data_IF_444936372778
#
_entry.id   IF_444936372778
#
_cell.length_a   1.000
_cell.length_b   1.000
_cell.length_c   1.000
_cell.angle_alpha   90.00
_cell.angle_beta   90.00
_cell.angle_gamma   90.00
#
_symmetry.space_group_name_H-M   'P 1'
#
loop_
_entity.id
_entity.type
_entity.pdbx_description
1 polymer ?
#
# COMPACT_ATOMS: atom_id res chain seq x y z
N UNK A 1 -2.28 6.68 19.46
CA UNK A 1 -1.26 5.19 19.61
C UNK A 1 -1.77 4.54 20.54
N UNK A 2 -2.48 3.52 19.97
CA UNK A 2 -2.14 2.60 20.77
C UNK A 2 -2.19 0.92 20.52
N UNK A 3 -0.88 0.99 20.53
CA UNK A 3 0.27 -0.31 19.76
C UNK A 3 1.01 -0.44 20.84
N UNK A 4 1.60 -1.69 20.40
CA UNK A 4 3.08 -1.89 21.34
C UNK A 4 3.98 -2.04 20.42
N UNK A 5 3.74 -2.38 19.06
CA UNK A 5 4.93 -2.68 18.02
C UNK A 5 5.50 -1.17 17.21
N UNK A 6 6.71 -1.25 17.14
CA UNK A 6 7.50 -0.19 16.44
C UNK A 6 7.91 -0.58 15.19
N UNK A 7 8.00 -0.01 13.90
CA UNK A 7 8.96 -0.41 12.89
C UNK A 7 10.40 -0.84 12.86
N UNK A 8 10.91 -1.70 12.69
CA UNK A 8 12.10 -2.65 12.84
C UNK A 8 12.90 -1.69 11.66
N UNK A 9 14.03 -0.66 12.08
CA UNK A 9 15.05 0.31 11.30
C UNK A 9 15.69 -0.15 10.38
N UNK A 10 16.18 -2.25 10.76
CA UNK A 10 16.84 -2.66 10.31
C UNK A 10 16.09 -3.09 8.56
N UNK A 11 14.76 -2.70 8.43
CA UNK A 11 14.45 -3.12 7.26
C UNK A 11 14.03 -1.81 6.15
N UNK A 12 14.36 -0.40 6.93
CA UNK A 12 14.15 0.95 6.32
C UNK A 12 14.86 1.28 5.07
N UNK A 13 16.40 0.55 4.82
CA UNK A 13 16.73 0.94 3.98
C UNK A 13 16.04 -0.01 2.24
N UNK A 14 16.11 -1.05 2.99
CA UNK A 14 15.37 -2.29 1.71
C UNK A 14 14.05 -1.73 1.42
N UNK A 15 13.26 -1.69 2.56
CA UNK A 15 12.20 -0.97 2.04
C UNK A 15 11.82 0.67 1.21
N UNK A 16 12.98 1.16 1.65
CA UNK A 16 12.87 2.61 1.01
C UNK A 16 13.27 2.38 -0.49
N UNK A 17 14.10 1.34 -1.04
CA UNK A 17 14.86 0.97 -2.17
C UNK A 17 14.13 0.07 -2.96
N UNK A 18 13.04 -0.52 -2.29
CA UNK A 18 11.48 -0.87 -3.25
C UNK A 18 10.70 0.07 -3.31
N UNK A 19 10.89 1.54 -3.01
CA UNK A 19 10.08 2.34 -3.36
C UNK A 19 9.05 2.96 -1.61
N UNK A 20 9.26 2.08 -0.60
CA UNK A 20 8.37 2.73 0.34
C UNK A 20 8.92 3.89 0.87
N UNK A 21 8.21 5.16 0.97
CA UNK A 21 8.39 6.69 1.14
C UNK A 21 8.26 6.43 3.06
N UNK A 22 9.05 7.14 4.10
CA UNK A 22 8.86 7.24 5.21
C UNK A 22 8.64 8.64 5.56
N UNK A 23 6.88 9.23 5.29
CA UNK A 23 6.64 10.15 5.07
C UNK A 23 6.53 11.03 6.60
N UNK A 24 6.40 10.13 7.70
CA UNK A 24 6.42 10.72 9.15
C UNK A 24 6.89 9.65 9.84
N UNK A 25 7.62 10.46 10.95
CA UNK A 25 8.84 10.22 11.67
C UNK A 25 8.56 10.65 13.25
N UNK A 26 8.91 10.43 13.90
CA UNK A 26 9.13 10.87 15.10
C UNK A 26 10.12 12.04 15.31
N UNK A 27 10.01 12.95 16.04
CA UNK A 27 11.57 13.90 16.11
C UNK A 27 12.59 13.61 16.24
N UNK A 28 13.19 12.30 16.95
CA UNK A 28 14.57 11.54 17.33
C UNK A 28 14.57 10.74 16.46
N UNK A 29 13.55 10.97 14.90
CA UNK A 29 13.98 10.09 13.68
C UNK A 29 13.99 8.38 14.27
N UNK A 30 13.55 7.89 15.08
CA UNK A 30 13.96 6.67 15.57
C UNK A 30 12.31 5.92 15.07
N UNK A 31 10.94 5.93 15.24
CA UNK A 31 9.28 5.76 15.14
C UNK A 31 9.71 6.41 13.55
N UNK A 32 8.79 5.23 13.12
CA UNK A 32 8.17 5.59 11.51
C UNK A 32 6.23 5.39 11.95
N UNK A 33 6.39 6.77 11.90
CA UNK A 33 4.60 7.11 12.29
C UNK A 33 3.63 6.65 10.86
N UNK A 34 4.18 6.99 9.77
CA UNK A 34 3.62 7.48 8.48
C UNK A 34 4.57 6.52 7.34
N UNK A 35 4.27 5.89 6.77
CA UNK A 35 4.83 5.26 5.11
C UNK A 35 3.37 5.92 4.09
N UNK A 36 3.97 6.30 3.01
CA UNK A 36 3.64 6.11 1.49
C UNK A 36 4.37 5.25 0.27
N UNK A 37 3.79 4.89 -0.57
CA UNK A 37 4.04 4.30 -1.88
C UNK A 37 4.08 5.17 -3.00
N UNK A 38 4.99 5.75 -3.17
CA UNK A 38 5.31 6.37 -4.28
C UNK A 38 4.38 6.38 -5.42
N UNK A 39 4.21 4.79 -6.51
CA UNK A 39 4.12 5.20 -7.06
C UNK A 39 2.91 4.43 -7.56
N UNK A 40 1.81 4.68 -6.01
CA UNK A 40 0.56 4.46 -5.99
C UNK A 40 -0.40 5.78 -5.68
N UNK A 41 -1.79 5.73 -6.12
CA UNK A 41 -2.11 7.44 -6.36
C UNK A 41 -2.26 7.86 -4.85
N UNK A 42 -2.97 6.44 -3.74
CA UNK A 42 -3.25 7.05 -2.67
C UNK A 42 -2.97 5.24 -1.88
N UNK A 43 -1.40 5.16 -1.32
CA UNK A 43 -1.46 3.88 -0.48
C UNK A 43 -0.18 4.36 0.79
N UNK A 44 -1.38 5.11 1.57
CA UNK A 44 -0.59 5.61 3.04
C UNK A 44 -1.07 4.49 4.39
N UNK A 45 -0.11 4.35 5.17
CA UNK A 45 -0.54 3.75 6.57
C UNK A 45 0.25 4.72 7.39
N UNK A 46 -0.58 4.57 8.14
CA UNK A 46 -0.10 5.55 9.55
C UNK A 46 -0.82 4.75 10.90
N UNK A 47 0.96 4.55 11.89
CA UNK A 47 0.56 3.58 13.71
C UNK A 47 -0.37 4.50 13.93
N UNK A 48 -0.96 5.37 13.86
CA UNK A 48 -1.95 6.57 15.09
C UNK A 48 -3.06 6.42 14.30
N UNK A 49 -3.95 6.45 15.84
CA UNK A 49 -5.64 6.69 14.92
C UNK A 49 -6.10 7.90 14.72
N UNK A 50 -6.55 7.93 13.35
CA UNK A 50 -7.03 9.05 12.66
C UNK A 50 -8.10 9.79 13.00
N UNK A 51 -8.49 8.94 13.53
CA UNK A 51 -10.52 8.14 13.55
C UNK A 51 -10.69 9.29 14.75
N UNK A 52 -10.35 8.87 15.82
CA UNK A 52 -10.49 9.71 17.25
C UNK A 52 -9.74 11.30 16.99
N UNK A 53 -9.62 11.75 15.99
CA UNK A 53 -9.25 12.86 15.67
C UNK A 53 -10.35 13.83 14.42
N UNK A 54 -11.19 12.85 13.68
CA UNK A 54 -11.95 12.85 12.70
C UNK A 54 -13.45 13.63 13.06
N UNK A 55 -13.78 14.63 12.53
CA UNK A 55 -15.40 15.20 13.22
C UNK A 55 -16.14 15.26 11.77
N UNK A 56 -17.68 15.02 11.96
CA UNK A 56 -18.29 15.55 10.97
C UNK A 56 -18.23 16.47 10.04
N UNK A 57 -17.88 18.09 10.60
CA UNK A 57 -17.73 18.98 10.08
C UNK A 57 -16.21 19.68 9.81
N UNK A 58 -14.80 18.15 10.53
CA UNK A 58 -13.84 18.25 9.81
C UNK A 58 -13.23 17.16 9.72
N UNK A 59 -12.95 16.78 8.97
CA UNK A 59 -12.90 15.31 8.46
C UNK A 59 -10.97 15.15 8.41
N UNK A 60 -10.50 14.17 9.35
CA UNK A 60 -9.21 14.19 8.99
C UNK A 60 -8.71 14.21 7.93
N UNK A 61 -7.69 14.72 7.74
CA UNK A 61 -7.37 14.70 6.47
C UNK A 61 -7.00 13.86 5.31
N UNK A 62 -6.23 12.39 6.29
CA UNK A 62 -5.91 11.34 5.59
C UNK A 62 -7.67 10.53 5.14
N UNK A 63 -8.27 11.15 5.72
CA UNK A 63 -9.86 10.50 5.30
C UNK A 63 -10.25 10.73 4.08
N UNK A 64 -10.22 12.46 4.43
CA UNK A 64 -10.72 13.91 3.07
C UNK A 64 -9.49 12.74 1.60
N UNK A 65 -8.72 12.54 2.13
CA UNK A 65 -7.54 12.37 0.51
C UNK A 65 -7.60 11.54 0.20
N UNK A 66 -8.43 10.34 0.98
CA UNK A 66 -8.55 8.32 0.68
C UNK A 66 -9.56 8.79 -0.08
N UNK A 67 -10.69 9.36 0.08
CA UNK A 67 -11.98 9.55 -0.41
C UNK A 67 -12.16 10.46 -1.86
N UNK A 68 -11.03 11.11 -1.38
CA UNK A 68 -10.37 12.35 -2.84
C UNK A 68 -10.09 11.26 -3.82
N UNK A 69 -9.26 10.91 -3.58
CA UNK A 69 -8.23 9.55 -4.33
C UNK A 69 -9.40 8.18 -5.54
N UNK A 70 -10.20 8.06 -4.29
CA UNK A 70 -11.13 6.91 -4.94
C UNK A 70 -12.26 7.24 -5.89
N UNK A 71 -12.36 8.87 -5.79
CA UNK A 71 -13.27 9.95 -7.02
C UNK A 71 -12.60 9.41 -7.71
N UNK A 72 -11.60 10.10 -7.92
CA UNK A 72 -10.41 9.83 -9.00
C UNK A 72 -10.35 8.87 -9.70
N UNK A 73 -9.96 8.02 -8.89
CA UNK A 73 -9.66 6.55 -9.42
C UNK A 73 -10.78 6.37 -10.27
N UNK A 74 -12.33 6.43 -9.36
CA UNK A 74 -13.79 5.91 -10.16
C UNK A 74 -13.66 6.28 -11.70
N UNK A 75 -13.15 7.59 -11.63
CA UNK A 75 -13.82 8.65 -12.85
C UNK A 75 -12.42 7.96 -14.14
N UNK A 76 -11.51 7.56 -13.84
CA UNK A 76 -10.56 7.03 -14.37
C UNK A 76 -10.22 6.18 -14.77
N UNK A 77 -11.32 4.99 -14.04
CA UNK A 77 -11.72 3.74 -14.25
C UNK A 77 -12.73 3.76 -15.65
N UNK A 78 -13.86 4.95 -15.64
CA UNK A 78 -14.95 4.93 -15.92
C UNK A 78 -14.67 6.05 -17.51
N UNK A 79 -13.59 6.16 -17.50
CA UNK A 79 -12.84 6.66 -18.97
C UNK A 79 -12.18 5.70 -19.96
N UNK A 80 -11.62 4.93 -19.15
CA UNK A 80 -10.54 3.71 -19.75
C UNK A 80 -11.96 2.78 -20.01
N UNK A 81 -11.71 2.00 -21.39
CA UNK A 81 -12.81 0.92 -22.02
C UNK A 81 -12.49 -0.28 -21.37
N UNK A 82 -13.37 -0.73 -20.38
CA UNK A 82 -13.20 -1.91 -19.41
C UNK A 82 -12.49 -2.84 -20.40
N UNK A 83 -10.86 -2.92 -20.36
CA UNK A 83 -10.50 -4.06 -20.77
C UNK A 83 -11.10 -5.54 -20.43
N UNK A 84 -11.46 -6.16 -21.41
CA UNK A 84 -12.02 -7.65 -20.75
C UNK A 84 -10.88 -8.10 -20.33
N UNK A 85 -11.23 -8.93 -18.94
CA UNK A 85 -9.94 -9.47 -18.49
C UNK A 85 -10.15 -10.57 -19.55
N UNK A 86 -8.82 -11.04 -20.85
CA UNK A 86 -8.76 -12.13 -21.21
C UNK A 86 -8.54 -13.48 -20.52
N UNK A 87 -9.31 -14.10 -20.76
CA UNK A 87 -9.80 -15.34 -19.67
C UNK A 87 -8.45 -16.47 -20.06
N UNK A 88 -8.47 -17.13 -19.19
CA UNK A 88 -8.09 -18.58 -19.21
C UNK A 88 -7.74 -19.06 -20.13
N UNK A 89 -6.28 -18.88 -20.87
CA UNK A 89 -5.55 -20.08 -21.64
C UNK A 89 -5.30 -20.66 -21.28
N UNK A 90 -5.87 -22.02 -20.45
CA UNK A 90 -5.42 -23.20 -20.38
C UNK A 90 -4.53 -23.63 -21.47
N UNK A 91 -3.10 -24.12 -21.06
CA UNK A 91 -2.13 -24.85 -21.69
C UNK A 91 -1.20 -26.07 -21.18
N UNK A 92 -1.93 -26.74 -21.17
CA UNK A 92 -1.03 -28.32 -20.88
C UNK A 92 -0.20 -28.26 -19.89
N UNK A 93 -0.50 -29.70 -18.90
CA UNK A 93 0.43 -30.58 -18.46
C UNK A 93 1.39 -30.69 -19.19
N UNK A 94 2.84 -31.00 -18.73
CA UNK A 94 3.91 -31.93 -19.66
C UNK A 94 4.90 -32.23 -17.84
N UNK A 95 4.03 -33.09 -17.27
CA UNK A 95 4.67 -34.17 -16.55
C UNK A 95 6.37 -34.66 -17.23
N UNK A 96 7.25 -34.45 -16.59
CA UNK A 96 8.19 -35.26 -17.23
C UNK A 96 9.51 -35.65 -15.74
N UNK A 97 9.46 -36.69 -15.50
CA UNK A 97 10.40 -37.54 -14.77
C UNK A 97 11.49 -36.82 -13.92
N UNK A 98 11.49 -37.59 -12.89
CA UNK A 98 13.04 -37.89 -12.03
C UNK A 98 13.17 -38.54 -12.58
N UNK A 99 14.55 -38.53 -12.75
CA UNK A 99 16.00 -39.49 -12.35
C UNK A 99 16.32 -39.48 -11.15
N UNK A 100 16.21 -40.32 -10.22
CA UNK A 100 17.67 -40.66 -9.85
C UNK A 100 18.66 -41.27 -10.10
N UNK A 101 19.95 -41.18 -10.41
CA UNK A 101 21.38 -41.94 -10.68
C UNK A 101 22.64 -40.72 -9.92
N UNK A 102 22.97 -41.93 -9.27
CA UNK A 102 24.60 -41.34 -8.53
C UNK A 102 24.53 -40.62 -7.32
#
# INVERSE_FOLDING_TARGET
HRHRFEFNNQYRRQLADAGMIFAGVSPDARLVEVVELGEHPFMVGCQFHPEFKSRPNKPHPLFQGFIQAAIAHQSESAAQPKSTPTGLASSALTEHSVTESE
#
